data_IF_305932237792
#
_entry.id   IF_305932237792
#
_cell.length_a   1.000
_cell.length_b   1.000
_cell.length_c   1.000
_cell.angle_alpha   90.00
_cell.angle_beta   90.00
_cell.angle_gamma   90.00
#
_symmetry.space_group_name_H-M   'P 1'
#
loop_
_entity.id
_entity.type
_entity.pdbx_description
1 polymer ?
#
# COMPACT_ATOMS: atom_id res chain seq x y z
N UNK A 1 19.26 1.26 25.62
CA UNK A 1 18.69 2.39 25.55
C UNK A 1 19.22 3.11 24.70
N UNK A 2 18.40 3.94 23.86
CA UNK A 2 18.76 5.24 23.60
C UNK A 2 17.54 6.41 23.65
N UNK A 3 18.28 7.61 24.08
CA UNK A 3 17.08 8.78 24.17
C UNK A 3 17.53 9.75 22.87
N UNK A 4 16.01 9.29 21.74
CA UNK A 4 16.24 10.54 20.97
C UNK A 4 15.24 11.82 20.94
N UNK A 5 15.60 12.80 20.22
CA UNK A 5 15.00 13.74 20.11
C UNK A 5 15.44 14.81 18.93
N UNK A 6 14.57 15.49 18.40
CA UNK A 6 14.45 16.19 17.82
C UNK A 6 13.56 17.58 17.82
N UNK A 7 13.57 18.81 16.89
CA UNK A 7 12.85 19.84 17.12
C UNK A 7 11.60 19.60 17.18
N UNK A 8 11.06 18.54 16.58
CA UNK A 8 9.53 18.21 16.31
C UNK A 8 9.42 16.82 17.09
N UNK A 9 8.64 16.38 17.71
CA UNK A 9 8.20 14.82 17.70
C UNK A 9 6.86 14.71 17.38
N UNK A 10 6.36 14.07 16.02
CA UNK A 10 5.23 13.61 15.47
C UNK A 10 4.63 11.97 15.92
N UNK A 11 4.37 11.89 17.44
CA UNK A 11 3.76 11.18 17.70
C UNK A 11 2.51 10.26 16.88
N UNK A 12 1.99 11.03 16.44
CA UNK A 12 0.30 10.06 15.22
C UNK A 12 -0.77 9.97 16.46
N UNK A 13 -0.28 9.76 17.90
CA UNK A 13 -1.16 9.33 18.53
C UNK A 13 -1.73 10.18 19.82
N UNK A 14 -1.08 11.34 19.60
CA UNK A 14 -1.26 12.98 20.54
C UNK A 14 -0.77 14.04 19.24
N UNK A 15 -0.94 15.34 19.52
CA UNK A 15 -0.64 16.62 18.99
C UNK A 15 1.42 16.69 19.35
N UNK A 16 1.82 16.91 17.99
CA UNK A 16 3.06 16.96 17.75
C UNK A 16 3.75 17.78 19.56
N UNK A 17 5.32 17.31 19.51
CA UNK A 17 5.49 17.56 20.85
C UNK A 17 6.89 18.19 20.17
N UNK A 18 7.16 19.76 20.63
CA UNK A 18 8.17 20.29 20.83
C UNK A 18 9.56 20.11 21.28
N UNK A 19 10.67 19.44 21.25
CA UNK A 19 12.14 18.80 21.81
C UNK A 19 11.43 17.75 22.24
N UNK A 20 10.54 16.99 22.38
CA UNK A 20 10.06 15.72 22.63
C UNK A 20 11.08 14.93 22.92
N UNK A 21 11.29 13.80 23.63
CA UNK A 21 12.19 13.13 23.61
C UNK A 21 11.71 11.49 23.47
N UNK A 22 12.47 10.41 22.69
CA UNK A 22 11.91 9.11 22.65
C UNK A 22 12.72 8.44 23.43
N UNK A 23 12.41 7.49 24.57
CA UNK A 23 13.16 6.18 24.91
C UNK A 23 13.04 5.19 24.33
N UNK A 24 14.03 4.28 23.45
CA UNK A 24 13.92 3.17 22.76
C UNK A 24 14.79 2.07 23.58
N UNK A 25 14.58 0.74 23.39
CA UNK A 25 15.44 0.10 23.67
C UNK A 25 15.92 -0.49 22.36
N UNK A 26 16.92 -1.81 22.87
CA UNK A 26 18.17 -1.76 21.49
C UNK A 26 17.18 -3.22 20.64
N UNK A 27 15.81 -3.03 20.28
CA UNK A 27 14.90 -3.86 19.59
C UNK A 27 14.21 -2.55 18.80
N UNK A 28 14.52 -1.78 19.06
CA UNK A 28 13.62 -0.24 18.95
C UNK A 28 12.26 -0.34 19.44
N UNK A 29 11.40 -0.78 20.53
CA UNK A 29 10.44 -0.59 21.56
C UNK A 29 10.56 0.49 22.36
N UNK A 30 9.60 1.43 21.94
CA UNK A 30 9.47 2.88 22.29
C UNK A 30 9.38 1.97 23.98
N UNK A 31 9.96 2.85 25.07
CA UNK A 31 10.18 2.64 26.55
C UNK A 31 8.88 3.89 27.39
N UNK A 32 9.42 4.98 26.38
CA UNK A 32 9.00 5.96 27.24
C UNK A 32 8.81 7.43 26.01
N UNK A 33 8.16 8.31 26.60
CA UNK A 33 8.10 9.29 25.85
C UNK A 33 7.89 10.79 26.47
N UNK A 34 8.83 11.66 26.43
CA UNK A 34 8.94 12.92 27.27
C UNK A 34 8.60 14.23 26.67
N UNK A 35 7.74 14.69 27.50
CA UNK A 35 7.46 15.91 26.98
C UNK A 35 8.51 17.36 26.63
N UNK A 36 9.28 17.06 27.80
CA UNK A 36 10.72 17.96 27.94
C UNK A 36 12.52 17.27 28.25
N UNK A 37 13.18 17.74 27.51
CA UNK A 37 14.31 17.25 27.56
C UNK A 37 14.97 17.40 29.04
N UNK A 38 14.73 18.74 29.48
CA UNK A 38 15.22 18.45 31.27
C UNK A 38 14.81 16.95 32.49
N UNK A 39 14.25 16.74 32.02
CA UNK A 39 14.07 15.19 32.34
C UNK A 39 15.01 14.29 31.97
N UNK A 40 15.92 14.57 31.43
CA UNK A 40 16.38 13.37 30.74
C UNK A 40 18.45 14.93 30.96
N UNK A 41 19.52 13.83 31.76
CA UNK A 41 20.51 14.57 31.43
C UNK A 41 20.80 15.43 29.88
N UNK A 42 21.12 15.63 29.54
CA UNK A 42 21.04 16.37 28.29
C UNK A 42 22.79 15.38 27.25
N UNK A 43 23.64 15.24 28.07
CA UNK A 43 24.42 14.25 27.16
C UNK A 43 24.25 13.16 27.12
N UNK A 44 22.93 11.99 27.56
CA UNK A 44 22.53 10.82 27.04
C UNK A 44 21.19 11.29 25.77
N UNK A 45 21.38 12.72 25.44
CA UNK A 45 20.08 12.63 23.92
C UNK A 45 21.09 12.77 23.03
N UNK A 46 20.33 12.26 22.04
CA UNK A 46 20.78 11.58 20.57
C UNK A 46 19.67 12.70 19.69
N UNK A 47 20.54 14.37 19.85
CA UNK A 47 19.33 15.07 19.33
C UNK A 47 19.80 15.28 17.59
N UNK A 48 18.79 15.59 16.93
CA UNK A 48 18.88 15.68 15.39
C UNK A 48 17.97 17.05 14.73
N UNK A 49 18.41 17.91 13.98
CA UNK A 49 17.93 18.85 13.56
C UNK A 49 16.32 18.33 12.28
N UNK A 50 15.13 18.91 12.58
CA UNK A 50 13.89 18.49 11.82
C UNK A 50 13.07 17.68 12.62
N UNK A 51 12.28 16.78 12.12
CA UNK A 51 11.19 16.54 12.65
C UNK A 51 11.52 14.71 13.00
N UNK A 52 10.63 14.19 14.15
CA UNK A 52 10.61 12.57 13.86
C UNK A 52 9.32 12.00 13.80
N UNK A 53 8.87 11.07 12.98
CA UNK A 53 8.23 10.43 12.91
C UNK A 53 8.08 9.17 12.88
N UNK A 54 7.09 7.58 13.10
CA UNK A 54 7.31 6.63 12.77
C UNK A 54 7.50 6.01 11.78
N UNK A 55 7.91 5.00 11.89
CA UNK A 55 8.21 4.71 10.12
C UNK A 55 7.27 4.60 9.41
N UNK A 56 7.12 4.72 7.58
CA UNK A 56 6.55 4.53 6.91
C UNK A 56 5.33 3.30 6.78
N UNK A 57 4.69 3.39 6.25
CA UNK A 57 3.75 2.12 5.91
C UNK A 57 3.56 2.60 3.99
N UNK A 58 4.14 1.35 3.43
CA UNK A 58 3.59 1.37 2.14
C UNK A 58 2.54 0.17 1.96
N UNK A 59 1.46 0.97 1.60
CA UNK A 59 -0.11 0.01 1.84
C UNK A 59 -0.28 -0.75 0.85
N UNK A 60 0.33 -0.25 -0.26
CA UNK A 60 0.38 -0.88 -1.45
C UNK A 60 1.36 -1.06 -2.64
N UNK A 61 2.18 -2.10 -2.51
CA UNK A 61 3.18 -2.58 -3.61
C UNK A 61 2.75 -3.88 -4.34
N UNK A 62 3.83 -3.93 -5.63
CA UNK A 62 3.89 -4.79 -6.20
C UNK A 62 5.38 -5.28 -6.38
N UNK A 63 5.85 -5.55 -5.10
CA UNK A 63 7.29 -6.29 -5.26
C UNK A 63 7.69 -7.05 -6.18
N UNK A 64 7.40 -8.36 -6.96
CA UNK A 64 7.76 -8.84 -7.81
C UNK A 64 7.45 -8.38 -9.15
N UNK A 65 6.97 -7.02 -9.86
CA UNK A 65 7.14 -6.41 -11.17
C UNK A 65 8.32 -5.23 -10.65
N UNK A 66 9.44 -5.36 -10.16
CA UNK A 66 10.09 -4.52 -9.77
C UNK A 66 11.50 -4.51 -10.71
N UNK A 67 11.45 -5.81 -11.26
CA UNK A 67 12.34 -6.02 -12.90
C UNK A 67 12.28 -5.39 -13.86
N UNK A 68 10.38 -4.56 -14.28
CA UNK A 68 10.21 -3.55 -15.21
C UNK A 68 10.14 -2.16 -14.59
N UNK A 69 11.09 -2.22 -13.83
CA UNK A 69 11.82 -0.42 -13.96
C UNK A 69 12.05 0.04 -14.83
N UNK A 70 11.97 1.16 -14.98
CA UNK A 70 12.31 1.87 -16.26
C UNK A 70 11.79 1.47 -17.94
N UNK A 71 10.73 0.28 -17.77
CA UNK A 71 10.53 -0.13 -19.27
C UNK A 71 9.91 0.16 -20.09
N UNK A 72 9.32 1.86 -19.36
CA UNK A 72 8.52 3.06 -20.59
C UNK A 72 8.92 3.64 -19.61
N UNK A 73 8.84 5.15 -20.31
CA UNK A 73 8.79 6.44 -19.24
C UNK A 73 7.20 7.06 -19.67
N UNK A 74 6.96 6.72 -20.16
CA UNK A 74 5.20 6.88 -20.19
C UNK A 74 4.52 6.01 -20.71
N UNK A 75 3.00 6.30 -20.83
CA UNK A 75 2.13 5.22 -21.34
C UNK A 75 1.04 6.14 -21.31
N UNK A 76 0.11 5.80 -22.20
CA UNK A 76 -1.09 6.55 -22.96
C UNK A 76 -2.29 5.37 -22.45
N UNK A 77 -2.19 5.94 -21.12
CA UNK A 77 -3.26 4.48 -20.22
C UNK A 77 -3.57 3.41 -19.57
N UNK A 78 -4.27 2.91 -19.52
CA UNK A 78 -4.22 1.36 -18.61
C UNK A 78 -4.00 0.63 -20.00
N UNK A 79 -4.28 0.64 -20.79
CA UNK A 79 -4.33 -0.62 -21.87
C UNK A 79 -2.73 -0.71 -22.57
N UNK A 80 -2.12 0.39 -22.58
CA UNK A 80 -0.63 0.27 -22.99
C UNK A 80 0.17 -0.07 -20.89
N UNK A 81 -0.09 0.83 -20.49
CA UNK A 81 0.12 -0.01 -19.30
C UNK A 81 0.35 -1.88 -19.16
N UNK A 82 -0.44 -2.06 -19.38
CA UNK A 82 -0.93 -3.93 -19.34
C UNK A 82 0.03 -4.51 -20.07
N UNK A 83 0.10 -3.76 -21.26
CA UNK A 83 1.24 -4.57 -22.32
C UNK A 83 2.31 -4.56 -21.56
N UNK A 84 3.21 -3.42 -20.66
CA UNK A 84 4.39 -3.54 -19.79
C UNK A 84 4.51 -4.71 -19.32
N UNK A 85 2.97 -4.66 -18.32
CA UNK A 85 2.92 -6.18 -17.33
C UNK A 85 3.41 -7.35 -17.62
N UNK A 86 2.68 -7.69 -19.28
CA UNK A 86 2.44 -8.94 -19.88
C UNK A 86 3.95 -9.31 -20.54
N UNK A 87 5.35 -8.38 -20.21
CA UNK A 87 6.44 -8.88 -20.65
C UNK A 87 7.13 -9.10 -19.53
N UNK A 88 6.39 -9.39 -18.21
CA UNK A 88 7.05 -9.61 -16.99
C UNK A 88 7.79 -11.39 -16.66
N UNK A 89 7.31 -12.27 -17.32
CA UNK A 89 7.81 -13.64 -18.39
C UNK A 89 9.27 -13.43 -19.17
N UNK A 90 9.10 -12.40 -19.43
CA UNK A 90 10.56 -12.55 -20.52
C UNK A 90 12.20 -12.15 -19.66
N UNK A 91 11.91 -12.28 -18.80
CA UNK A 91 13.24 -11.97 -18.40
C UNK A 91 13.30 -12.92 -16.80
N UNK A 92 14.81 -13.76 -17.00
CA UNK A 92 15.51 -14.55 -16.24
C UNK A 92 15.35 -14.13 -15.00
N UNK A 93 15.00 -15.60 -13.91
CA UNK A 93 15.01 -15.27 -12.87
C UNK A 93 15.74 -14.79 -11.66
N UNK A 94 17.09 -14.68 -11.77
CA UNK A 94 17.99 -14.19 -11.40
C UNK A 94 17.81 -12.76 -11.48
N UNK A 95 17.54 -12.51 -12.43
CA UNK A 95 17.07 -10.85 -12.94
C UNK A 95 16.05 -10.46 -11.73
N UNK A 96 14.78 -11.13 -12.00
CA UNK A 96 13.61 -10.59 -11.05
C UNK A 96 14.27 -10.82 -10.08
N UNK A 97 15.11 -11.63 -9.39
CA UNK A 97 15.43 -12.09 -7.51
C UNK A 97 16.33 -10.86 -7.78
N UNK A 98 17.09 -10.24 -8.24
CA UNK A 98 18.13 -9.35 -7.87
C UNK A 98 17.34 -7.67 -8.02
N UNK A 99 16.23 -7.47 -8.75
CA UNK A 99 15.73 -5.99 -9.21
C UNK A 99 14.63 -6.40 -7.29
N UNK A 100 13.73 -7.47 -6.96
CA UNK A 100 13.30 -7.55 -5.94
C UNK A 100 14.35 -6.74 -4.72
N UNK A 101 15.28 -7.49 -4.50
CA UNK A 101 16.20 -6.98 -3.25
C UNK A 101 16.69 -5.92 -3.82
N UNK A 102 16.92 -4.97 -4.34
CA UNK A 102 16.65 -3.92 -4.69
C UNK A 102 15.97 -2.86 -4.57
N UNK A 103 14.70 -3.41 -4.88
CA UNK A 103 13.57 -2.58 -4.56
C UNK A 103 13.15 -2.54 -2.84
N UNK A 104 13.64 -3.69 -2.09
CA UNK A 104 13.49 -3.68 -0.35
C UNK A 104 14.59 -2.94 0.15
N UNK A 105 15.89 -2.73 -0.60
CA UNK A 105 16.83 -1.67 -0.12
C UNK A 105 16.75 -0.50 -0.32
N UNK A 106 16.04 -0.36 -1.14
CA UNK A 106 15.59 1.07 -1.68
C UNK A 106 14.08 1.93 -0.53
N UNK A 107 13.32 0.62 -0.19
CA UNK A 107 12.56 0.62 0.69
C UNK A 107 12.74 1.32 2.05
N UNK A 108 13.46 0.10 2.41
CA UNK A 108 14.05 0.59 3.88
C UNK A 108 15.26 1.91 3.86
N UNK A 109 15.79 2.24 3.02
CA UNK A 109 16.61 3.26 2.91
C UNK A 109 15.81 4.49 3.09
N UNK A 110 14.81 5.01 2.52
CA UNK A 110 13.21 5.31 2.19
C UNK A 110 12.31 5.56 3.78
N UNK A 111 13.03 4.75 4.70
CA UNK A 111 12.39 5.20 5.84
C UNK A 111 10.96 3.86 5.82
N UNK A 112 10.66 2.74 5.11
CA UNK A 112 9.73 2.11 4.97
C UNK A 112 9.89 0.80 6.14
N UNK A 113 9.05 0.69 6.48
CA UNK A 113 9.32 -0.58 8.28
C UNK A 113 8.09 -1.50 7.27
N UNK A 114 7.00 -1.66 7.20
CA UNK A 114 6.02 -2.41 6.91
C UNK A 114 5.19 -2.13 5.64
N UNK A 115 4.80 -3.34 4.42
CA UNK A 115 4.42 -3.20 3.34
C UNK A 115 3.15 -4.01 2.96
N UNK A 116 2.38 -3.49 2.32
CA UNK A 116 1.32 -4.36 1.83
C UNK A 116 1.55 -5.05 0.24
N UNK A 117 1.84 -6.23 0.30
CA UNK A 117 2.52 -6.78 -0.80
C UNK A 117 1.94 -7.50 -1.67
N UNK A 118 1.33 -7.09 -3.19
CA UNK A 118 0.54 -8.20 -3.96
C UNK A 118 1.90 -8.95 -4.70
N UNK A 119 1.15 -10.32 -4.16
CA UNK A 119 1.57 -11.44 -5.00
C UNK A 119 1.21 -12.12 -5.64
N UNK A 120 1.73 -12.74 -6.85
CA UNK A 120 0.88 -13.50 -8.15
C UNK A 120 1.68 -14.49 -8.11
N UNK A 121 3.07 -14.78 -7.39
CA UNK A 121 4.42 -16.04 -7.42
C UNK A 121 5.18 -15.72 -6.11
N UNK A 122 5.98 -16.92 -5.97
CA UNK A 122 6.73 -17.05 -4.63
C UNK A 122 8.03 -16.24 -4.95
N UNK A 123 8.37 -15.34 -5.63
CA UNK A 123 9.58 -14.33 -6.35
C UNK A 123 10.24 -13.70 -4.92
N UNK A 124 9.35 -13.29 -4.09
CA UNK A 124 9.82 -12.86 -3.45
C UNK A 124 9.61 -13.37 -1.72
N UNK A 125 9.46 -14.52 -1.75
CA UNK A 125 9.34 -15.40 -0.74
C UNK A 125 11.08 -15.86 0.48
N UNK A 126 11.62 -15.79 0.03
CA UNK A 126 13.18 -15.97 0.45
C UNK A 126 13.72 -14.41 1.17
N UNK A 127 13.40 -13.28 0.66
CA UNK A 127 13.37 -12.10 0.84
C UNK A 127 12.58 -11.72 1.90
N UNK A 128 11.45 -12.26 2.40
CA UNK A 128 10.81 -11.80 3.17
C UNK A 128 10.80 -12.64 4.46
N UNK A 129 11.29 -14.00 3.77
CA UNK A 129 11.77 -14.96 5.16
C UNK A 129 12.94 -14.13 6.27
N UNK A 130 13.51 -13.26 5.44
CA UNK A 130 14.41 -12.71 6.40
C UNK A 130 14.45 -11.61 7.48
N UNK A 131 12.91 -11.12 7.04
CA UNK A 131 12.04 -9.87 7.90
C UNK A 131 12.94 -8.74 8.50
N UNK A 132 13.67 -8.30 7.46
CA UNK A 132 14.23 -6.36 7.09
C UNK A 132 12.85 -5.80 6.69
N UNK A 133 11.86 -6.15 6.68
CA UNK A 133 10.36 -5.36 6.80
C UNK A 133 9.32 -6.52 7.16
N UNK A 134 8.55 -5.91 7.41
CA UNK A 134 7.22 -6.83 7.37
C UNK A 134 6.29 -6.44 6.90
N UNK A 135 5.64 -7.79 6.44
CA UNK A 135 4.60 -7.78 5.10
C UNK A 135 3.54 -8.44 5.35
N UNK A 136 2.23 -7.44 4.84
CA UNK A 136 1.44 -8.51 4.43
C UNK A 136 1.12 -8.79 2.93
N UNK A 137 1.24 -10.43 3.01
CA UNK A 137 0.82 -10.92 1.51
C UNK A 137 0.09 -10.95 0.98
N UNK A 138 -0.63 -10.27 0.13
CA UNK A 138 -2.09 -10.45 -0.70
C UNK A 138 -1.74 -11.33 -1.80
N UNK A 139 -2.27 -12.63 -1.65
CA UNK A 139 -2.10 -13.52 -2.89
C UNK A 139 -3.22 -13.01 -3.69
N UNK A 140 -2.83 -12.34 -4.74
CA UNK A 140 -4.08 -11.89 -5.73
C UNK A 140 -4.40 -12.93 -6.83
N UNK A 141 -5.90 -12.94 -6.98
CA UNK A 141 -6.15 -13.99 -7.69
C UNK A 141 -7.40 -13.23 -8.34
N UNK A 142 -7.40 -13.17 -9.75
CA UNK A 142 -8.24 -13.05 -10.77
C UNK A 142 -8.39 -14.14 -11.64
N UNK A 143 -9.48 -14.04 -12.45
CA UNK A 143 -10.19 -14.61 -13.45
C UNK A 143 -11.52 -14.95 -13.94
N UNK A 144 -11.83 -13.93 -15.45
CA UNK A 144 -13.07 -13.73 -16.14
C UNK A 144 -13.72 -14.60 -16.98
N UNK A 145 -13.62 -16.06 -16.49
CA UNK A 145 -14.39 -17.13 -16.95
C UNK A 145 -14.78 -18.15 -15.67
N UNK A 146 -15.71 -17.97 -15.51
CA UNK A 146 -16.73 -18.51 -14.70
C UNK A 146 -16.29 -19.79 -14.47
N UNK A 147 -15.91 -21.06 -15.28
CA UNK A 147 -15.59 -22.05 -15.23
C UNK A 147 -13.73 -22.53 -14.77
N UNK A 148 -13.34 -21.58 -15.00
CA UNK A 148 -11.72 -21.74 -14.01
C UNK A 148 -11.75 -20.85 -12.43
N UNK A 149 -13.17 -20.44 -12.27
CA UNK A 149 -12.44 -19.94 -10.39
C UNK A 149 -12.20 -21.19 -10.41
N UNK A 150 -12.30 -22.13 -10.15
CA UNK A 150 -12.25 -23.28 -8.85
C UNK A 150 -10.49 -23.33 -8.97
N UNK A 151 -10.02 -23.22 -10.69
CA UNK A 151 -8.71 -23.79 -10.73
C UNK A 151 -7.73 -22.22 -10.55
N UNK A 152 -8.36 -20.93 -10.58
CA UNK A 152 -7.45 -19.75 -9.84
C UNK A 152 -7.56 -19.64 -8.11
N UNK A 153 -8.85 -20.22 -7.73
CA UNK A 153 -8.85 -19.95 -6.19
C UNK A 153 -8.06 -21.52 -5.65
N UNK A 154 -8.06 -22.67 -6.25
CA UNK A 154 -6.88 -23.64 -5.74
C UNK A 154 -5.35 -23.13 -5.79
N UNK A 155 -5.20 -22.67 -7.22
CA UNK A 155 -3.42 -22.01 -7.68
C UNK A 155 -3.24 -20.72 -6.25
N UNK A 156 -3.90 -20.05 -6.26
CA UNK A 156 -4.07 -18.82 -4.94
C UNK A 156 -3.59 -19.49 -3.53
N UNK A 157 -4.71 -20.54 -3.30
CA UNK A 157 -4.37 -21.37 -1.96
C UNK A 157 -2.93 -22.05 -2.02
N UNK A 158 -2.24 -22.12 -2.62
CA UNK A 158 -1.08 -23.32 -3.12
C UNK A 158 -0.01 -21.83 -2.45
N UNK A 159 -0.05 -20.92 -3.16
CA UNK A 159 0.98 -19.60 -2.98
C UNK A 159 0.87 -19.16 -1.59
N UNK A 160 -0.61 -18.96 -1.15
CA UNK A 160 -0.85 -18.49 0.35
C UNK A 160 -0.48 -19.74 1.07
N UNK A 161 -0.56 -20.83 1.21
CA UNK A 161 -0.16 -22.18 2.11
C UNK A 161 1.75 -21.93 2.25
N UNK A 162 2.12 -21.53 1.15
CA UNK A 162 3.55 -21.45 1.42
C UNK A 162 4.41 -20.47 1.81
N UNK A 163 3.84 -19.12 1.60
CA UNK A 163 3.73 -17.87 2.26
C UNK A 163 3.80 -18.08 4.02
N UNK A 164 2.42 -19.15 4.68
CA UNK A 164 2.02 -19.08 5.91
C UNK A 164 2.85 -20.09 6.68
N UNK A 165 3.55 -21.48 6.11
CA UNK A 165 4.15 -22.19 6.47
C UNK A 165 5.44 -21.79 6.80
N UNK A 166 5.91 -20.92 6.19
CA UNK A 166 7.04 -19.53 6.17
C UNK A 166 6.74 -18.51 7.27
N UNK A 167 5.66 -18.69 8.49
CA UNK A 167 5.04 -17.78 8.95
C UNK A 167 5.21 -16.48 8.43
N UNK A 168 5.01 -16.11 7.06
CA UNK A 168 4.42 -14.59 7.01
C UNK A 168 2.99 -15.16 6.69
N UNK A 169 2.52 -13.68 7.16
CA UNK A 169 0.77 -12.83 6.99
C UNK A 169 0.30 -13.41 5.53
N UNK A 170 -0.36 -14.00 5.29
CA UNK A 170 -1.10 -14.07 4.13
C UNK A 170 -2.35 -14.49 3.47
N UNK A 171 -2.97 -13.69 2.94
CA UNK A 171 -4.46 -13.81 2.57
C UNK A 171 -4.82 -13.89 0.91
N UNK A 172 -5.75 -14.31 0.48
CA UNK A 172 -6.01 -14.11 -0.73
C UNK A 172 -7.00 -13.38 -0.99
N UNK A 173 -6.88 -11.93 -2.43
CA UNK A 173 -7.26 -11.05 -2.41
C UNK A 173 -8.31 -10.75 -3.89
N UNK A 174 -8.82 -10.96 -4.01
CA UNK A 174 -9.31 -10.24 -5.65
C UNK A 174 -8.43 -9.15 -5.99
N UNK A 175 -8.37 -9.22 -7.41
CA UNK A 175 -7.57 -8.05 -8.15
C UNK A 175 -8.01 -6.99 -8.13
N UNK A 176 -9.64 -7.25 -9.32
CA UNK A 176 -10.58 -5.99 -8.84
C UNK A 176 -11.48 -6.55 -9.15
N UNK A 177 -12.75 -5.77 -9.22
CA UNK A 177 -14.57 -5.68 -9.79
C UNK A 177 -14.25 -6.39 -11.42
N UNK A 178 -13.51 -6.09 -12.51
CA UNK A 178 -13.65 -6.54 -13.37
C UNK A 178 -12.83 -7.14 -13.91
N UNK A 179 -12.16 -8.01 -12.95
CA UNK A 179 -11.02 -8.99 -13.33
C UNK A 179 -11.66 -10.16 -12.56
N UNK A 180 -12.50 -10.17 -11.76
CA UNK A 180 -12.55 -11.04 -10.74
C UNK A 180 -14.63 -11.33 -11.10
N UNK A 181 -14.78 -13.03 -11.88
CA UNK A 181 -16.05 -13.30 -11.70
C UNK A 181 -16.71 -13.25 -10.56
N UNK A 182 -18.30 -12.98 -10.41
CA UNK A 182 -19.15 -13.32 -9.24
C UNK A 182 -18.62 -14.58 -7.83
N UNK A 183 -18.18 -16.00 -9.46
CA UNK A 183 -18.24 -17.03 -8.88
C UNK A 183 -16.74 -17.54 -8.03
N UNK A 184 -15.43 -16.69 -8.10
CA UNK A 184 -14.28 -16.79 -8.09
C UNK A 184 -14.77 -15.31 -6.88
N UNK A 185 -15.15 -14.81 -6.78
CA UNK A 185 -15.32 -13.67 -5.03
C UNK A 185 -15.98 -14.53 -4.63
N UNK A 186 -17.10 -15.49 -4.55
CA UNK A 186 -17.66 -16.20 -3.55
C UNK A 186 -16.77 -17.28 -2.44
N UNK A 187 -15.68 -17.63 -3.97
CA UNK A 187 -14.52 -18.44 -3.78
C UNK A 187 -13.68 -17.87 -2.28
N UNK A 188 -13.62 -16.38 -2.97
CA UNK A 188 -12.62 -15.97 -1.75
C UNK A 188 -12.73 -15.99 -0.65
N UNK A 189 -14.18 -15.48 -0.55
CA UNK A 189 -15.09 -15.22 0.25
C UNK A 189 -14.85 -16.07 1.50
N UNK A 190 -15.36 -17.47 1.16
CA UNK A 190 -15.10 -19.14 1.66
C UNK A 190 -14.05 -19.37 2.45
N UNK A 191 -12.97 -19.01 1.76
CA UNK A 191 -11.61 -19.25 1.96
C UNK A 191 -10.63 -18.04 3.19
N UNK A 192 -11.75 -17.03 3.61
CA UNK A 192 -10.91 -15.92 4.04
C UNK A 192 -11.46 -16.04 5.61
N UNK A 193 -10.25 -16.25 6.79
CA UNK A 193 -10.42 -16.58 7.91
C UNK A 193 -11.04 -15.11 8.66
N UNK A 194 -12.30 -15.19 9.28
CA UNK A 194 -12.82 -14.08 9.70
C UNK A 194 -12.16 -13.29 10.85
N UNK A 195 -11.43 -13.90 11.58
CA UNK A 195 -10.57 -13.31 12.61
C UNK A 195 -9.28 -12.04 12.80
N UNK A 196 -9.24 -12.01 11.64
CA UNK A 196 -8.00 -10.69 11.01
C UNK A 196 -7.65 -10.68 9.36
N UNK A 197 -8.75 -10.81 8.41
CA UNK A 197 -8.55 -10.68 7.10
C UNK A 197 -8.94 -9.09 6.74
N UNK A 198 -7.74 -8.57 5.56
CA UNK A 198 -7.70 -7.99 5.08
C UNK A 198 -7.39 -7.77 3.53
N UNK A 199 -8.55 -7.48 2.63
CA UNK A 199 -8.54 -7.32 1.43
C UNK A 199 -7.73 -5.94 0.81
N UNK A 200 -7.55 -6.32 -0.30
CA UNK A 200 -6.74 -4.99 -1.27
C UNK A 200 -7.27 -5.04 -2.63
N UNK A 201 -7.83 -4.63 -3.19
CA UNK A 201 -8.61 -4.28 -4.28
C UNK A 201 -8.23 -3.27 -4.93
N UNK A 202 -7.76 -3.68 -6.60
CA UNK A 202 -7.55 -2.10 -7.28
C UNK A 202 -9.05 -1.76 -7.86
N UNK A 203 -9.09 -0.39 -7.51
CA UNK A 203 -10.61 0.37 -7.77
C UNK A 203 -10.65 1.08 -8.33
N UNK A 204 -11.84 1.70 -9.34
CA UNK A 204 -11.64 2.77 -10.04
C UNK A 204 -10.42 3.63 -10.37
N UNK A 205 -9.53 2.84 -10.76
CA UNK A 205 -7.96 3.35 -11.12
C UNK A 205 -8.01 3.85 -12.87
N UNK A 206 -8.96 3.38 -13.61
CA UNK A 206 -9.18 4.06 -14.99
C UNK A 206 -10.93 4.21 -14.56
N UNK A 207 -10.91 5.39 -15.60
CA UNK A 207 -12.27 5.28 -16.23
C UNK A 207 -13.10 4.72 -16.42
N UNK A 208 -12.62 3.85 -17.83
CA UNK A 208 -12.92 2.68 -18.17
C UNK A 208 -13.69 1.56 -17.26
N UNK A 209 -13.15 1.11 -16.10
CA UNK A 209 -13.84 0.74 -15.28
C UNK A 209 -15.29 0.98 -14.66
N UNK A 210 -15.67 2.69 -14.45
CA UNK A 210 -16.51 3.23 -14.04
C UNK A 210 -18.29 2.88 -15.33
N UNK A 211 -16.74 3.22 -16.57
CA UNK A 211 -18.23 2.99 -17.97
C UNK A 211 -18.78 1.84 -17.62
N UNK A 212 -18.35 0.28 -17.45
CA UNK A 212 -18.00 -0.99 -17.50
C UNK A 212 -19.39 -1.08 -16.51
N UNK A 213 -19.00 -0.42 -15.25
CA UNK A 213 -20.30 -1.40 -14.60
C UNK A 213 -21.31 -0.13 -14.14
N UNK A 214 -20.95 1.22 -14.94
CA UNK A 214 -22.88 2.06 -14.73
C UNK A 214 -23.52 2.04 -15.58
N UNK A 215 -22.70 1.90 -17.00
CA UNK A 215 -22.67 2.03 -18.67
C UNK A 215 -23.39 0.64 -19.66
N UNK A 216 -22.84 -0.11 -18.62
CA UNK A 216 -22.27 -2.00 -19.36
C UNK A 216 -21.75 -1.36 -20.62
N UNK A 217 -20.65 -0.87 -21.28
CA UNK A 217 -20.13 -0.44 -22.10
C UNK A 217 -18.83 0.45 -22.43
N UNK A 218 -18.38 0.25 -23.18
CA UNK A 218 -16.95 0.62 -23.27
C UNK A 218 -15.67 -0.35 -23.90
N UNK A 219 -14.60 0.17 -23.76
CA UNK A 219 -13.35 -0.64 -24.45
C UNK A 219 -13.38 -1.44 -23.19
N UNK A 220 -13.35 -1.52 -22.19
CA UNK A 220 -13.44 -2.84 -21.08
C UNK A 220 -14.45 -4.04 -21.42
N UNK A 221 -15.84 -3.40 -21.90
CA UNK A 221 -16.18 -4.47 -22.04
C UNK A 221 -15.94 -5.12 -23.08
N UNK A 222 -15.74 -4.30 -24.56
CA UNK A 222 -15.58 -4.50 -25.72
C UNK A 222 -14.38 -5.83 -25.45
N UNK A 223 -13.37 -5.67 -24.70
CA UNK A 223 -12.23 -6.33 -24.45
C UNK A 223 -12.47 -7.79 -23.65
N UNK A 224 -13.30 -7.31 -22.77
CA UNK A 224 -13.39 -8.49 -21.56
C UNK A 224 -14.66 -9.84 -22.52
N UNK A 225 -15.28 -8.91 -23.61
CA UNK A 225 -15.81 -9.89 -24.42
C UNK A 225 -15.08 -10.80 -25.58
N UNK A 226 -13.87 -10.27 -26.22
CA UNK A 226 -13.05 -10.49 -27.02
C UNK A 226 -12.55 -11.55 -26.54
N UNK A 227 -12.29 -11.87 -24.95
CA UNK A 227 -11.55 -13.11 -24.42
C UNK A 227 -12.94 -13.83 -23.56
N UNK A 228 -14.03 -13.91 -24.26
CA UNK A 228 -15.00 -14.86 -23.75
C UNK A 228 -15.02 -14.53 -22.07
N UNK A 229 -14.64 -13.61 -21.46
CA UNK A 229 -15.40 -13.25 -20.26
C UNK A 229 -16.66 -13.18 -20.02
N UNK A 230 -16.92 -13.99 -18.60
CA UNK A 230 -18.32 -13.54 -18.42
C UNK A 230 -19.39 -12.79 -17.77
N UNK A 231 -20.24 -12.45 -18.92
CA UNK A 231 -21.03 -11.31 -18.96
C UNK A 231 -21.80 -10.81 -16.70
N UNK A 232 -21.53 -12.13 -16.03
CA UNK A 232 -22.01 -11.91 -14.99
C UNK A 232 -21.44 -10.87 -14.14
N UNK A 233 -19.67 -10.39 -14.82
CA UNK A 233 -18.48 -9.39 -14.36
C UNK A 233 -19.50 -8.09 -13.90
N UNK A 234 -20.22 -7.93 -15.32
CA UNK A 234 -20.57 -6.42 -15.53
C UNK A 234 -22.25 -6.16 -15.36
N UNK A 235 -22.78 -7.21 -15.74
CA UNK A 235 -24.16 -7.04 -15.69
C UNK A 235 -24.94 -7.24 -13.57
N UNK A 236 -24.20 -7.91 -13.29
CA UNK A 236 -24.20 -8.43 -11.81
C UNK A 236 -23.80 -7.16 -10.91
N UNK A 237 -23.04 -6.19 -11.15
CA UNK A 237 -22.46 -5.19 -10.69
C UNK A 237 -22.95 -3.82 -10.65
N UNK A 238 -23.52 -3.07 -10.03
CA UNK A 238 -23.58 -1.62 -10.46
C UNK A 238 -22.51 -0.60 -10.59
N UNK A 239 -21.43 -1.00 -9.60
CA UNK A 239 -20.03 -0.38 -9.30
C UNK A 239 -18.69 -1.04 -9.09
N UNK A 240 -17.95 -0.83 -9.31
CA UNK A 240 -16.43 -1.53 -8.49
C UNK A 240 -16.93 -2.00 -6.78
N UNK A 241 -17.39 -1.02 -6.22
CA UNK A 241 -18.27 -0.85 -4.95
C UNK A 241 -18.52 -2.44 -4.91
N UNK A 242 -19.61 -2.63 -5.32
CA UNK A 242 -20.54 -3.93 -5.51
C UNK A 242 -20.02 -5.28 -5.14
N UNK A 243 -18.50 -5.30 -4.78
CA UNK A 243 -17.83 -6.44 -4.38
C UNK A 243 -18.21 -6.50 -2.90
N UNK A 244 -17.94 -5.32 -2.27
CA UNK A 244 -18.27 -5.34 -0.67
C UNK A 244 -19.91 -6.50 -0.55
N UNK A 245 -20.73 -6.49 -1.05
CA UNK A 245 -21.87 -7.48 -0.73
C UNK A 245 -21.29 -9.07 -0.68
N UNK A 246 -20.26 -8.93 -1.82
CA UNK A 246 -19.89 -10.85 -1.92
C UNK A 246 -18.93 -10.88 -0.74
N UNK A 247 -17.69 -10.13 -0.43
CA UNK A 247 -16.83 -10.22 0.58
C UNK A 247 -17.93 -10.47 1.62
N UNK A 248 -17.16 -10.90 2.76
CA UNK A 248 -17.33 -10.98 3.98
C UNK A 248 -15.60 -10.85 4.93
N UNK A 249 -15.56 -9.65 4.88
CA UNK A 249 -14.45 -9.19 5.54
C UNK A 249 -13.92 -8.13 7.00
N UNK A 250 -12.97 -8.16 7.64
CA UNK A 250 -12.90 -7.67 8.60
C UNK A 250 -12.74 -5.92 8.01
N UNK A 251 -11.76 -6.21 7.09
CA UNK A 251 -11.50 -4.54 6.07
C UNK A 251 -11.06 -4.69 4.56
N UNK A 252 -11.28 -3.70 3.89
CA UNK A 252 -10.89 -3.47 2.43
C UNK A 252 -10.14 -2.37 3.02
N UNK A 253 -8.97 -2.52 2.12
CA UNK A 253 -8.22 -1.70 1.56
C UNK A 253 -8.61 -1.35 -0.36
N UNK A 254 -9.09 -0.34 -0.73
CA UNK A 254 -9.40 -0.04 -2.18
C UNK A 254 -8.23 0.87 -2.66
N UNK A 255 -7.55 0.17 -3.83
CA UNK A 255 -6.32 0.74 -4.46
C UNK A 255 -7.02 1.87 -5.38
N UNK A 256 -5.84 2.84 -6.09
CA UNK A 256 -6.03 4.06 -6.90
C UNK A 256 -7.05 5.04 -6.64
N UNK A 257 -8.30 4.93 -6.62
CA UNK A 257 -9.37 5.47 -6.33
C UNK A 257 -9.27 6.67 -7.56
N UNK A 258 -8.27 6.71 -8.61
CA UNK A 258 -8.38 7.65 -9.19
C UNK A 258 -9.54 8.72 -9.76
N UNK A 259 -10.83 7.79 -9.89
CA UNK A 259 -12.23 7.90 -10.58
C UNK A 259 -12.83 7.57 -9.51
N UNK A 260 -12.59 7.67 -8.24
CA UNK A 260 -13.73 7.49 -6.83
C UNK A 260 -14.53 8.59 -7.04
N UNK A 261 -15.78 8.89 -6.46
CA UNK A 261 -16.52 9.94 -6.49
C UNK A 261 -16.87 10.09 -5.25
N UNK A 262 -17.35 11.06 -4.33
CA UNK A 262 -18.01 10.93 -3.23
C UNK A 262 -18.69 10.40 -2.42
N UNK A 263 -19.95 10.13 -3.67
CA UNK A 263 -21.35 9.01 -3.38
C UNK A 263 -20.95 7.87 -3.34
N UNK A 264 -19.93 7.30 -3.57
CA UNK A 264 -19.27 6.06 -3.51
C UNK A 264 -18.86 5.44 -2.57
N UNK A 265 -18.35 6.36 -1.93
CA UNK A 265 -17.82 6.00 -0.54
C UNK A 265 -18.10 5.02 0.29
N UNK A 266 -17.76 4.59 1.00
CA UNK A 266 -17.70 3.52 2.01
C UNK A 266 -17.07 3.88 3.39
N UNK A 267 -17.61 3.51 4.49
CA UNK A 267 -16.67 3.40 5.67
C UNK A 267 -15.43 2.27 5.67
N UNK A 268 -14.47 2.22 4.60
CA UNK A 268 -13.51 1.60 4.48
C UNK A 268 -11.99 2.21 4.39
N UNK A 269 -10.94 1.56 4.07
CA UNK A 269 -9.92 1.87 3.94
C UNK A 269 -9.38 2.27 2.16
N UNK A 270 -8.79 3.42 2.17
CA UNK A 270 -8.63 3.46 0.47
C UNK A 270 -7.04 4.27 0.53
N UNK A 271 -6.52 3.48 -0.08
CA UNK A 271 -5.18 3.51 -0.62
C UNK A 271 -4.57 4.13 -1.97
N UNK A 272 -3.65 5.14 -1.33
CA UNK A 272 -3.50 5.92 -3.10
C UNK A 272 -2.43 6.32 -3.45
N UNK A 273 -1.87 5.70 -4.75
CA UNK A 273 -0.58 5.72 -4.97
C UNK A 273 -0.32 6.60 -6.39
N UNK A 274 -0.20 8.17 -5.76
CA UNK A 274 -0.44 9.36 -6.32
C UNK A 274 0.96 9.17 -7.74
N UNK A 275 2.11 8.79 -7.52
CA UNK A 275 3.27 8.57 -9.10
C UNK A 275 2.54 7.25 -10.03
N UNK A 276 1.88 6.27 -9.20
CA UNK A 276 1.38 5.45 -10.45
C UNK A 276 0.64 5.82 -10.87
N UNK A 277 -0.77 6.24 -10.19
CA UNK A 277 -2.02 7.05 -11.16
C UNK A 277 -1.80 8.28 -12.23
N UNK A 278 -0.30 9.16 -11.76
CA UNK A 278 -0.26 9.81 -12.62
C UNK A 278 0.39 9.05 -13.75
N UNK A 279 1.53 8.03 -13.66
CA UNK A 279 1.62 7.21 -14.93
C UNK A 279 0.87 6.88 -15.55
N UNK A 280 0.01 5.81 -15.20
CA UNK A 280 -0.91 5.76 -16.14
C UNK A 280 -1.90 6.08 -16.30
N UNK A 281 -3.06 6.88 -15.91
CA UNK A 281 -3.50 8.13 -16.49
C UNK A 281 -3.41 9.37 -16.03
N UNK A 282 -2.50 10.08 -15.65
CA UNK A 282 -2.31 11.29 -16.09
C UNK A 282 -3.02 11.96 -15.22
N UNK A 283 -3.66 11.67 -14.14
CA UNK A 283 -4.87 11.61 -13.36
C UNK A 283 -4.81 11.79 -11.44
N UNK A 284 -4.95 12.16 -10.75
CA UNK A 284 -5.20 12.17 -9.38
C UNK A 284 -6.42 12.32 -8.76
N UNK A 285 -6.15 11.71 -7.38
CA UNK A 285 -7.66 11.13 -7.19
C UNK A 285 -8.27 12.56 -6.47
N UNK A 286 -9.81 13.25 -6.21
CA UNK A 286 -9.90 14.04 -5.80
C UNK A 286 -10.04 13.76 -4.30
N UNK A 287 -8.60 14.55 -3.49
CA UNK A 287 -8.68 14.28 -2.07
C UNK A 287 -9.44 14.79 -1.27
N UNK A 288 -10.08 15.69 -1.67
CA UNK A 288 -10.81 16.34 -1.06
C UNK A 288 -12.32 15.87 -0.19
N UNK A 289 -12.38 14.70 -1.15
CA UNK A 289 -13.75 13.55 -0.98
C UNK A 289 -13.06 12.55 0.10
N UNK A 290 -12.15 12.39 0.43
CA UNK A 290 -11.47 10.96 1.33
C UNK A 290 -11.15 11.98 2.73
N UNK A 291 -11.41 11.29 3.98
CA UNK A 291 -11.06 11.79 5.16
C UNK A 291 -9.75 11.23 5.80
N UNK A 292 -8.91 11.89 6.09
CA UNK A 292 -7.56 11.80 6.59
C UNK A 292 -7.54 10.82 7.49
N UNK A 293 -8.19 9.99 8.17
CA UNK A 293 -8.50 8.90 9.22
C UNK A 293 -8.47 7.79 8.61
N UNK A 294 -8.78 7.42 7.34
CA UNK A 294 -9.31 6.73 6.44
C UNK A 294 -8.51 6.60 5.09
N UNK A 295 -7.52 7.35 4.66
CA UNK A 295 -7.07 7.43 3.45
C UNK A 295 -5.27 6.93 3.95
N UNK A 296 -4.87 6.10 2.93
CA UNK A 296 -3.36 5.73 3.21
C UNK A 296 -2.66 5.74 1.99
N UNK A 297 -1.51 5.25 1.98
CA UNK A 297 -0.72 5.57 0.57
C UNK A 297 0.16 4.07 0.48
N UNK A 298 0.57 4.00 -0.89
CA UNK A 298 1.09 3.55 -1.44
C UNK A 298 2.01 3.63 -2.80
N UNK A 299 3.00 2.93 -2.89
CA UNK A 299 4.15 3.01 -4.28
C UNK A 299 3.18 2.57 -5.67
N UNK A 300 2.42 1.52 -5.50
CA UNK A 300 2.57 0.53 -6.77
C UNK A 300 4.10 -0.25 -6.99
N UNK A 301 3.91 -0.67 -7.95
CA UNK A 301 5.01 -1.24 -8.26
C UNK A 301 5.82 0.12 -9.46
N UNK A 302 7.22 -0.75 -9.40
CA UNK A 302 8.35 -0.01 -10.18
C UNK A 302 8.33 -0.05 -12.06
N UNK A 303 6.58 -0.86 -12.09
CA UNK A 303 6.43 -0.65 -13.66
C UNK A 303 5.68 0.48 -14.10
N UNK A 304 5.11 0.67 -12.89
CA UNK A 304 4.00 2.37 -12.78
C UNK A 304 4.88 3.64 -11.95
N UNK A 305 6.05 3.20 -10.93
CA UNK A 305 6.88 4.35 -10.57
C UNK A 305 8.00 4.14 -10.84
N UNK A 306 8.96 5.18 -10.88
CA UNK A 306 10.53 5.57 -10.55
C UNK A 306 11.31 5.39 -9.40
N UNK A 307 10.28 5.31 -8.31
CA UNK A 307 10.79 4.90 -6.87
C UNK A 307 9.93 4.25 -5.94
N UNK A 308 10.46 3.65 -4.86
CA UNK A 308 9.37 3.22 -3.52
C UNK A 308 9.87 3.94 -2.13
N UNK A 309 8.87 4.97 -2.76
CA UNK A 309 9.39 6.60 -1.65
C UNK A 309 7.98 7.32 -1.14
N UNK A 310 7.51 7.28 0.06
CA UNK A 310 6.06 7.25 0.56
C UNK A 310 6.92 8.95 0.72
N UNK A 311 7.65 9.54 1.20
CA UNK A 311 7.74 10.95 1.49
C UNK A 311 7.23 11.83 0.05
N UNK A 312 7.87 10.63 -1.14
CA UNK A 312 7.40 11.20 -2.67
C UNK A 312 5.81 11.71 -2.97
N UNK A 313 5.61 10.33 -2.40
CA UNK A 313 3.65 10.10 -2.77
C UNK A 313 3.08 10.90 -1.65
N UNK A 314 3.77 10.95 -0.80
CA UNK A 314 2.96 12.48 0.25
C UNK A 314 3.41 13.59 -0.06
N UNK A 315 4.52 13.85 -1.05
CA UNK A 315 4.59 15.06 -1.70
C UNK A 315 3.35 15.97 -2.71
N UNK A 316 2.91 14.17 -3.80
CA UNK A 316 2.32 14.62 -4.45
C UNK A 316 1.16 14.98 -3.56
N UNK A 317 0.50 13.94 -2.72
CA UNK A 317 -0.80 14.46 -2.28
C UNK A 317 -0.77 15.66 -1.39
N UNK A 318 0.51 16.57 -0.79
CA UNK A 318 0.31 18.16 -0.62
C UNK A 318 0.29 18.72 -1.70
N UNK A 319 0.79 18.52 -2.74
CA UNK A 319 0.75 19.44 -3.80
C UNK A 319 -1.11 19.91 -4.26
N UNK A 320 -1.92 18.66 -3.78
CA UNK A 320 -2.95 18.30 -4.76
C UNK A 320 -3.92 18.80 -3.50
N UNK A 321 -3.87 18.70 -1.93
CA UNK A 321 -4.75 18.57 -0.80
C UNK A 321 -4.55 20.04 -0.30
N UNK A 322 -5.65 19.92 0.79
CA UNK A 322 -5.33 20.70 2.00
C UNK A 322 -5.16 20.33 3.24
N UNK A 323 -4.50 19.48 3.04
CA UNK A 323 -4.09 18.24 4.16
C UNK A 323 -2.42 18.69 4.92
N UNK A 324 -2.88 18.99 6.55
CA UNK A 324 -1.94 19.44 7.30
C UNK A 324 -0.75 18.54 7.04
N UNK A 325 0.25 18.42 7.44
CA UNK A 325 1.47 17.87 8.05
C UNK A 325 1.22 16.75 8.82
N UNK A 326 0.80 17.17 10.19
CA UNK A 326 0.14 15.98 10.67
C UNK A 326 -0.77 14.98 10.19
N UNK A 327 -1.67 15.51 9.20
CA UNK A 327 -2.61 14.32 8.59
C UNK A 327 -1.63 13.59 7.11
N UNK A 328 -0.69 14.42 6.32
CA UNK A 328 0.39 13.43 5.66
C UNK A 328 0.80 12.59 6.50
N UNK A 329 1.40 13.04 7.70
CA UNK A 329 2.16 11.81 8.33
C UNK A 329 1.56 10.63 8.57
N UNK A 330 0.16 11.14 9.21
CA UNK A 330 -1.01 9.93 9.86
C UNK A 330 -1.10 9.20 8.18
N UNK A 331 -1.51 9.34 7.21
CA UNK A 331 -1.86 8.90 5.87
C UNK A 331 -0.20 8.18 5.47
N UNK A 332 1.02 8.06 5.86
CA UNK A 332 2.12 7.82 5.29
C UNK A 332 2.42 6.73 6.61
N UNK A 333 1.92 7.19 7.81
CA UNK A 333 2.06 5.66 8.77
C UNK A 333 1.13 5.50 8.97
N UNK A 334 0.17 5.51 10.03
CA UNK A 334 -0.44 5.23 11.08
C UNK A 334 -1.79 4.68 10.21
N UNK A 335 -2.12 5.33 9.25
CA UNK A 335 -3.41 4.67 8.48
C UNK A 335 -2.94 3.27 7.63
N UNK A 336 -1.82 3.36 7.17
CA UNK A 336 -1.45 2.23 6.46
C UNK A 336 -1.35 1.38 7.63
N UNK A 337 -0.65 1.75 8.58
CA UNK A 337 -0.48 0.36 9.39
C UNK A 337 -1.86 -0.14 10.07
N UNK A 338 -2.86 0.64 10.57
CA UNK A 338 -4.37 0.22 10.60
C UNK A 338 -5.16 -0.64 9.74
N UNK A 339 -5.08 -0.33 7.87
CA UNK A 339 -5.24 -0.76 7.60
C UNK A 339 -4.60 -2.21 7.05
N UNK A 340 -3.44 -2.60 7.44
CA UNK A 340 -2.33 -4.01 7.54
C UNK A 340 -3.09 -4.55 9.17
N UNK A 341 -3.70 -3.81 9.66
CA UNK A 341 -3.74 -4.73 11.14
C UNK A 341 -2.52 -4.60 11.69
N UNK A 342 -1.32 -3.83 11.32
CA UNK A 342 -0.35 -3.98 12.15
C UNK A 342 -0.19 -3.37 13.47
N UNK A 343 -0.46 -3.52 14.59
CA UNK A 343 -1.07 -2.90 15.61
C UNK A 343 0.72 -2.32 16.62
N UNK A 344 1.58 -3.01 16.33
CA UNK A 344 3.06 -2.44 16.87
C UNK A 344 3.44 -1.08 16.35
N UNK A 345 2.86 -0.55 14.84
CA UNK A 345 3.36 0.37 14.20
C UNK A 345 2.06 1.19 13.69
N UNK A 346 3.13 2.60 13.16
CA UNK A 346 2.20 3.57 12.44
C UNK A 346 1.95 4.42 13.80
N UNK A 347 1.88 4.84 14.89
CA UNK A 347 2.73 5.75 15.98
C UNK A 347 3.45 5.36 16.76
N UNK A 348 3.89 6.49 17.52
CA UNK A 348 4.83 6.31 18.83
C UNK A 348 4.15 6.09 20.34
N UNK A 349 4.00 5.05 20.26
CA UNK A 349 3.24 4.62 21.54
C UNK A 349 4.40 3.60 21.94
N UNK A 350 4.31 3.56 23.95
CA UNK A 350 5.05 2.55 24.92
C UNK A 350 4.50 1.30 24.75
N UNK A 351 5.23 0.32 24.38
CA UNK A 351 5.39 -1.19 23.74
C UNK A 351 5.25 -1.44 22.33
N UNK A 352 4.79 -0.02 21.69
CA UNK A 352 5.01 -0.14 20.29
C UNK A 352 7.02 -0.13 19.34
N UNK A 353 6.61 -0.99 18.47
CA UNK A 353 8.30 -1.13 17.86
C UNK A 353 8.07 -0.46 16.51
N UNK A 354 7.42 1.23 16.10
CA UNK A 354 7.08 1.47 14.75
C UNK A 354 8.05 1.97 13.54
N UNK A 355 9.66 1.57 14.32
CA UNK A 355 10.80 2.49 13.53
C UNK A 355 10.90 3.78 14.00
N UNK A 356 11.90 4.91 13.28
CA UNK A 356 12.24 6.32 13.56
C UNK A 356 12.50 6.68 12.42
N UNK A 357 11.97 7.39 11.38
CA UNK A 357 11.81 8.28 10.57
C UNK A 357 12.58 9.76 11.39
N UNK A 358 13.67 10.28 10.55
CA UNK A 358 13.73 11.65 10.52
C UNK A 358 13.33 12.48 9.38
N UNK A 359 12.46 13.33 9.31
CA UNK A 359 12.65 14.29 7.95
C UNK A 359 12.99 15.66 8.45
N UNK A 360 13.89 16.10 7.40
CA UNK A 360 14.52 17.61 7.17
C UNK A 360 14.09 18.06 6.11
N UNK A 361 14.04 19.91 5.84
CA UNK A 361 13.82 20.13 4.84
C UNK A 361 12.14 19.95 4.24
N UNK A 362 11.14 20.22 5.58
CA UNK A 362 10.09 19.93 5.58
C UNK A 362 9.19 21.31 5.57
N UNK A 363 9.95 22.18 5.74
CA UNK A 363 9.48 23.76 6.49
C UNK A 363 8.65 23.75 5.32
N UNK A 364 9.21 23.60 4.29
CA UNK A 364 8.41 24.92 3.27
C UNK A 364 7.20 23.83 2.00
N UNK A 365 7.94 22.57 2.28
CA UNK A 365 7.02 21.12 1.35
C UNK A 365 7.75 20.09 1.52
N UNK A 366 7.14 19.16 1.35
CA UNK A 366 7.75 17.87 1.20
C UNK A 366 8.69 17.54 0.39
N UNK A 367 8.53 18.65 -0.87
CA UNK A 367 8.95 18.14 -2.52
C UNK A 367 10.59 17.94 -1.99
N UNK A 368 11.27 18.87 -1.47
CA UNK A 368 12.16 18.44 -1.14
C UNK A 368 13.17 17.64 -0.01
N UNK A 369 12.13 17.25 0.82
CA UNK A 369 12.07 17.22 2.01
C UNK A 369 13.10 15.49 2.01
N UNK A 370 14.17 15.18 2.77
CA UNK A 370 14.57 13.94 3.34
C UNK A 370 14.38 13.03 4.09
N UNK A 371 14.29 12.13 4.01
CA UNK A 371 13.93 10.78 4.93
C UNK A 371 15.35 10.46 5.29
N UNK A 372 16.24 10.10 6.58
CA UNK A 372 16.49 8.75 7.27
C UNK A 372 15.82 8.05 8.18
N UNK A 373 16.27 6.91 7.85
CA UNK A 373 15.58 5.65 8.90
C UNK A 373 17.22 5.95 9.95
N UNK A 374 16.36 5.77 11.17
CA UNK A 374 17.02 5.97 12.40
C UNK A 374 16.80 4.63 13.74
N UNK A 375 15.89 4.49 13.28
CA UNK A 375 15.83 3.23 14.19
C UNK A 375 14.99 2.11 13.05
#
# INVERSE_FOLDING_TARGET
MRFISADYLYTLHSKPIKNGVLQINNFGEIINIFKNKTEIPSQNIEFFNGLLCPGFINAHCHLELSHLHNTSNSVNGFSEFLEIVKTRDNYSKAFIIRAIKSAEDQMIKNGIVAVGDICNTIDTLELKINKKLHYYNFIESFEVKTEKSKEAIAKALLIRDVFRNNNLKATITPHSAYSVTPDLMRLIANVSDESDYTFSIHNQETEEENILFKDKKGQFRDWLQSINASPKIWNNRSSSFSVLNELRCKRVIFVHNTYTNLLDLKDEYYCTCPCANLFIENKLPNYSIFSSDNLCVGTDSLASNSQLSIIKELALIEQNSDYSLEELLKIGCKNGAKALGFSKYGTFEVGKTPGVNLITGFELSLTDSKVQKIV
#
